data_IF_889647128270
#
_entry.id   IF_889647128270
#
_cell.length_a   1.000
_cell.length_b   1.000
_cell.length_c   1.000
_cell.angle_alpha   90.00
_cell.angle_beta   90.00
_cell.angle_gamma   90.00
#
_symmetry.space_group_name_H-M   'P 1'
#
loop_
_entity.id
_entity.type
_entity.pdbx_description
1 polymer ?
#
# COMPACT_ATOMS: atom_id res chain seq x y z
N UNK A 1 0.98 28.98 46.65
CA UNK A 1 1.25 28.41 45.64
C UNK A 1 0.20 27.84 44.61
N UNK A 2 -0.42 28.27 43.91
CA UNK A 2 -1.13 27.77 43.16
C UNK A 2 -0.78 26.41 42.46
N UNK A 3 -1.74 25.49 42.89
CA UNK A 3 -1.32 23.90 42.23
C UNK A 3 -2.35 24.03 40.78
N UNK A 4 -3.31 24.51 40.51
CA UNK A 4 -3.59 24.92 39.13
C UNK A 4 -2.40 25.44 38.14
N UNK A 5 -1.69 26.52 38.40
CA UNK A 5 -0.62 27.09 37.47
C UNK A 5 0.66 25.70 37.18
N UNK A 6 0.83 24.60 38.52
CA UNK A 6 1.47 23.92 38.26
C UNK A 6 1.40 22.61 37.16
N UNK A 7 0.11 22.33 36.94
CA UNK A 7 -0.05 21.20 36.23
C UNK A 7 -0.82 22.07 34.75
N UNK A 8 -0.73 23.38 34.12
CA UNK A 8 -0.84 24.26 32.89
C UNK A 8 0.41 23.72 32.68
N UNK A 9 1.69 24.19 33.67
CA UNK A 9 3.53 23.95 32.43
C UNK A 9 3.68 22.43 32.92
N UNK A 10 3.21 21.48 33.55
CA UNK A 10 3.16 20.16 33.38
C UNK A 10 2.94 19.69 32.04
N UNK A 11 1.58 20.34 31.78
CA UNK A 11 0.94 19.86 30.29
C UNK A 11 1.64 20.39 28.93
N UNK A 12 2.44 21.55 29.09
CA UNK A 12 3.47 22.33 28.27
C UNK A 12 4.95 21.72 28.03
N UNK A 13 4.86 21.16 29.49
CA UNK A 13 6.28 20.37 28.97
C UNK A 13 6.34 18.75 29.17
N UNK A 14 4.83 18.53 28.57
CA UNK A 14 4.56 16.97 28.55
C UNK A 14 4.65 16.87 26.50
N UNK A 15 6.04 17.34 26.19
CA UNK A 15 6.66 16.91 24.55
C UNK A 15 5.60 15.78 24.02
N UNK A 16 4.71 16.12 23.07
CA UNK A 16 4.28 15.39 22.38
C UNK A 16 4.28 13.87 22.22
N UNK A 17 4.02 12.77 22.96
CA UNK A 17 4.10 11.76 22.93
C UNK A 17 3.92 11.30 21.53
N UNK A 18 4.98 11.33 21.14
CA UNK A 18 5.31 10.87 19.62
C UNK A 18 4.53 9.38 19.29
N UNK A 19 3.37 9.67 18.39
CA UNK A 19 2.84 8.15 17.65
C UNK A 19 3.74 7.04 17.64
N UNK A 20 3.74 6.19 18.70
CA UNK A 20 4.41 4.71 18.45
C UNK A 20 4.37 4.83 17.24
N UNK A 21 3.18 4.60 16.41
CA UNK A 21 2.32 3.74 15.24
C UNK A 21 2.69 4.75 14.24
N UNK A 22 2.75 5.66 14.09
CA UNK A 22 2.86 6.81 12.98
C UNK A 22 3.27 6.06 11.89
N UNK A 23 2.30 6.12 10.91
CA UNK A 23 2.53 5.21 9.57
C UNK A 23 2.36 6.18 8.70
N UNK A 24 3.28 6.06 7.30
CA UNK A 24 3.32 7.15 6.25
C UNK A 24 3.17 6.18 5.03
N UNK A 25 2.20 6.36 4.79
CA UNK A 25 1.71 5.27 3.36
C UNK A 25 2.85 5.75 1.79
N UNK A 26 3.04 5.20 1.12
CA UNK A 26 3.89 5.31 -0.22
C UNK A 26 3.23 4.74 -1.20
N UNK A 27 2.14 5.41 -2.01
CA UNK A 27 1.33 4.95 -2.37
C UNK A 27 2.36 4.94 -4.41
N UNK A 28 2.85 3.84 -4.95
CA UNK A 28 3.93 3.65 -6.11
C UNK A 28 2.76 3.76 -7.12
N UNK A 29 2.44 4.85 -8.09
CA UNK A 29 1.63 5.40 -9.19
C UNK A 29 2.52 5.33 -10.25
N UNK A 30 3.62 5.50 -10.25
CA UNK A 30 4.61 6.26 -11.21
C UNK A 30 5.06 4.99 -12.39
N UNK A 31 4.30 3.92 -12.39
CA UNK A 31 4.60 2.89 -13.58
C UNK A 31 4.33 3.63 -14.89
N UNK A 32 5.12 2.94 -16.06
CA UNK A 32 4.43 3.31 -17.62
C UNK A 32 3.32 2.44 -18.31
N UNK A 33 3.14 1.63 -17.27
CA UNK A 33 1.50 0.61 -17.47
C UNK A 33 1.84 0.06 -19.30
N UNK A 34 2.58 -0.75 -19.74
CA UNK A 34 3.09 -0.67 -21.05
C UNK A 34 2.28 -2.12 -21.53
N UNK A 35 1.35 -2.70 -20.45
CA UNK A 35 0.81 -3.97 -20.85
C UNK A 35 -0.81 -3.65 -20.99
N UNK A 36 -1.05 -2.21 -20.21
CA UNK A 36 -2.46 -1.69 -20.77
C UNK A 36 -2.55 -0.97 -21.63
N UNK A 37 -2.00 -0.23 -22.55
CA UNK A 37 -2.25 -0.03 -23.79
C UNK A 37 -3.07 0.96 -23.93
N UNK A 38 -2.12 2.25 -24.26
CA UNK A 38 -3.50 3.64 -24.11
C UNK A 38 -2.25 4.72 -24.35
N UNK A 39 -2.67 5.93 -24.89
CA UNK A 39 -2.03 7.19 -24.39
C UNK A 39 -2.19 7.50 -23.20
N UNK A 40 -3.37 7.34 -22.33
CA UNK A 40 -3.82 7.44 -20.95
C UNK A 40 -2.77 6.11 -19.77
N UNK A 41 -2.47 6.92 -18.76
CA UNK A 41 -1.83 6.25 -17.76
C UNK A 41 -3.21 5.22 -17.01
N UNK A 42 -2.63 3.92 -16.79
CA UNK A 42 -3.90 3.10 -16.01
C UNK A 42 -4.21 3.84 -14.91
N UNK A 43 -3.57 4.34 -14.11
CA UNK A 43 -4.10 5.11 -12.46
C UNK A 43 -5.13 6.49 -13.19
N UNK A 44 -5.25 6.74 -14.42
CA UNK A 44 -6.31 7.49 -14.37
C UNK A 44 -7.20 6.93 -15.52
N UNK A 45 -7.30 5.59 -15.55
CA UNK A 45 -8.74 5.02 -16.04
C UNK A 45 -9.46 4.78 -15.15
N UNK A 46 -10.59 5.43 -15.75
CA UNK A 46 -11.60 5.39 -14.66
C UNK A 46 -12.30 3.97 -14.32
N UNK A 47 -12.73 3.34 -13.43
CA UNK A 47 -13.41 2.17 -12.45
C UNK A 47 -14.60 3.16 -11.46
N UNK A 48 -15.67 2.29 -12.55
CA UNK A 48 -17.19 3.24 -11.74
C UNK A 48 -17.04 4.50 -11.96
N UNK A 49 -16.69 5.02 -13.14
CA UNK A 49 -16.64 6.53 -12.89
C UNK A 49 -15.58 7.28 -12.10
N UNK A 50 -14.30 7.11 -11.11
CA UNK A 50 -13.82 7.47 -11.23
C UNK A 50 -12.53 7.16 -11.20
N UNK A 51 -11.24 7.52 -10.99
CA UNK A 51 -10.01 7.10 -11.44
C UNK A 51 -9.24 6.08 -10.49
N UNK A 52 -9.12 4.77 -11.03
CA UNK A 52 -8.44 3.65 -10.59
C UNK A 52 -7.69 4.43 -9.14
N UNK A 53 -6.75 5.16 -9.28
CA UNK A 53 -5.64 5.34 -8.15
C UNK A 53 -6.49 6.05 -7.22
N UNK A 54 -7.67 6.81 -7.11
CA UNK A 54 -8.36 7.03 -6.67
C UNK A 54 -9.57 6.18 -5.41
N UNK A 55 -9.77 4.91 -5.99
CA UNK A 55 -10.08 4.07 -5.50
C UNK A 55 -9.30 3.95 -4.17
N UNK A 56 -8.18 3.46 -4.92
CA UNK A 56 -6.76 3.23 -3.62
C UNK A 56 -6.39 4.16 -2.54
N UNK A 57 -6.36 5.23 -3.18
CA UNK A 57 -6.18 6.45 -1.93
C UNK A 57 -7.40 7.02 -1.04
N UNK A 58 -8.74 6.81 -1.78
CA UNK A 58 -9.66 6.48 -0.48
C UNK A 58 -9.56 5.46 0.48
N UNK A 59 -9.45 4.37 0.37
CA UNK A 59 -8.87 3.18 1.31
C UNK A 59 -8.09 3.17 2.27
N UNK A 60 -6.81 4.37 1.45
CA UNK A 60 -5.51 4.51 2.71
C UNK A 60 -6.51 5.82 3.31
N UNK A 61 -6.55 6.20 2.77
CA UNK A 61 -7.31 7.93 3.53
C UNK A 61 -8.96 7.47 4.74
N UNK A 62 -9.17 6.51 4.76
CA UNK A 62 -10.19 5.63 5.26
C UNK A 62 -9.14 5.26 6.65
N UNK A 63 -8.62 4.66 6.21
CA UNK A 63 -7.28 3.83 6.98
C UNK A 63 -7.06 4.66 8.61
N UNK A 64 -7.92 4.37 9.59
CA UNK A 64 -6.98 5.13 10.91
C UNK A 64 -5.50 5.00 10.73
N UNK A 65 -4.84 3.81 10.79
CA UNK A 65 -3.49 3.69 11.26
C UNK A 65 -2.72 4.59 10.23
N UNK A 66 -3.23 4.98 9.09
CA UNK A 66 -2.35 5.87 8.02
C UNK A 66 -3.02 7.53 8.71
N UNK A 67 -1.41 7.57 8.97
CA UNK A 67 -1.42 9.20 8.80
C UNK A 67 -0.91 10.09 8.13
N UNK A 68 -0.04 9.97 7.28
CA UNK A 68 0.04 10.42 5.80
C UNK A 68 0.34 9.51 4.50
N UNK A 69 -0.13 10.31 3.06
CA UNK A 69 0.24 9.66 1.90
C UNK A 69 0.94 10.43 1.38
N UNK A 70 1.94 9.59 0.75
CA UNK A 70 3.42 9.99 -0.46
C UNK A 70 2.68 9.67 -1.42
N UNK A 71 2.43 10.37 -2.93
CA UNK A 71 1.78 9.59 -3.63
C UNK A 71 3.35 9.67 -4.58
N UNK A 72 3.92 8.34 -5.31
CA UNK A 72 4.73 8.42 -6.15
C UNK A 72 4.56 8.01 -7.51
N UNK A 73 4.66 9.47 -8.25
CA UNK A 73 3.96 9.11 -9.76
C UNK A 73 4.91 10.10 -10.48
N UNK A 74 4.41 10.09 -11.66
CA UNK A 74 5.81 10.70 -13.20
C UNK A 74 5.02 12.32 -12.64
N UNK A 75 6.87 12.98 -13.40
CA UNK A 75 6.54 14.34 -13.17
C UNK A 75 5.55 15.46 -13.53
N UNK A 76 4.88 14.87 -15.36
CA UNK A 76 4.27 15.48 -15.73
C UNK A 76 2.89 15.38 -14.95
N UNK A 77 2.60 14.10 -14.07
CA UNK A 77 1.08 13.97 -13.80
C UNK A 77 1.11 14.53 -12.24
N UNK A 78 2.18 15.18 -11.63
CA UNK A 78 1.55 15.77 -10.41
C UNK A 78 0.34 16.61 -9.99
N UNK A 79 0.86 17.65 -11.21
CA UNK A 79 -0.61 18.81 -11.00
C UNK A 79 -2.25 17.98 -11.41
N UNK A 80 -1.99 16.98 -11.71
CA UNK A 80 -3.31 16.19 -12.25
C UNK A 80 -3.49 15.95 -11.27
N UNK A 81 -2.54 15.15 -10.46
CA UNK A 81 -2.98 14.36 -9.01
C UNK A 81 -3.23 15.21 -7.53
N UNK A 82 -2.55 16.50 -7.87
CA UNK A 82 -2.69 17.44 -6.92
C UNK A 82 -4.47 17.83 -6.67
N UNK A 83 -4.67 18.19 -7.73
CA UNK A 83 -6.03 18.14 -8.40
C UNK A 83 -7.04 16.97 -7.60
N UNK A 84 -7.19 16.07 -8.50
CA UNK A 84 -7.60 15.09 -8.22
C UNK A 84 -7.99 14.63 -6.43
N UNK A 85 -6.96 14.97 -5.95
CA UNK A 85 -6.70 14.63 -4.08
C UNK A 85 -7.61 15.75 -3.63
N UNK A 86 -7.85 17.16 -3.91
CA UNK A 86 -8.48 17.75 -3.54
C UNK A 86 -10.09 17.75 -3.58
N UNK A 87 -10.13 17.57 -5.42
CA UNK A 87 -11.66 17.14 -5.85
C UNK A 87 -12.46 15.85 -4.93
N UNK A 88 -11.59 15.03 -4.73
CA UNK A 88 -12.00 13.65 -4.08
C UNK A 88 -11.92 14.04 -2.62
N UNK A 89 -11.21 14.85 -1.95
CA UNK A 89 -11.37 15.29 0.14
C UNK A 89 -10.37 13.94 0.19
N UNK A 90 -8.88 13.93 -0.36
CA UNK A 90 -8.34 13.34 -0.10
C UNK A 90 -6.86 14.59 0.74
N UNK A 91 -7.23 14.47 1.91
CA UNK A 91 -7.19 15.14 3.24
C UNK A 91 -5.28 14.81 3.36
N UNK A 92 -4.96 13.03 3.83
CA UNK A 92 -3.66 12.90 4.09
C UNK A 92 -2.75 13.04 3.18
N UNK A 93 -3.04 13.18 1.51
CA UNK A 93 -2.12 13.42 1.04
C UNK A 93 -1.06 14.96 1.29
N UNK A 94 0.16 14.33 2.09
CA UNK A 94 0.80 15.11 1.94
C UNK A 94 2.41 15.78 0.88
N UNK A 95 2.33 14.70 0.32
CA UNK A 95 3.39 15.12 -0.85
C UNK A 95 2.81 14.05 -1.84
N UNK A 96 3.43 14.95 -3.30
CA UNK A 96 3.69 14.02 -4.30
C UNK A 96 4.73 14.46 -4.81
N UNK A 97 5.49 13.51 -4.88
CA UNK A 97 6.67 13.19 -5.76
C UNK A 97 7.13 12.37 -7.27
N UNK A 98 8.19 12.89 -7.79
CA UNK A 98 8.32 12.09 -9.20
C UNK A 98 9.32 10.12 -8.51
N UNK A 99 8.69 9.70 -9.19
CA UNK A 99 9.15 8.19 -9.12
C UNK A 99 10.69 8.64 -10.12
N UNK A 100 11.40 7.27 -9.90
CA UNK A 100 12.76 6.66 -10.70
C UNK A 100 12.23 5.80 -11.67
N UNK A 101 13.58 5.75 -12.12
CA UNK A 101 13.36 5.00 -13.35
C UNK A 101 13.19 2.89 -13.04
N UNK A 102 13.13 2.42 -11.78
CA UNK A 102 12.47 1.41 -11.19
C UNK A 102 11.13 1.48 -10.25
N UNK A 103 10.75 0.45 -10.05
CA UNK A 103 9.97 0.48 -9.10
C UNK A 103 10.49 0.87 -7.67
N UNK A 104 11.79 0.20 -7.43
CA UNK A 104 12.54 0.49 -5.88
C UNK A 104 12.87 1.56 -5.72
N UNK A 105 13.47 2.58 -6.75
CA UNK A 105 14.09 3.58 -6.93
C UNK A 105 12.96 4.57 -6.70
N UNK A 106 11.45 4.77 -6.91
CA UNK A 106 9.91 5.17 -6.88
C UNK A 106 9.89 5.30 -5.67
N UNK A 107 9.89 3.72 -4.79
CA UNK A 107 9.76 3.48 -3.50
C UNK A 107 10.73 4.52 -2.16
N UNK A 108 11.91 4.41 -2.87
CA UNK A 108 13.04 5.37 -2.08
C UNK A 108 12.75 6.92 -2.13
N UNK A 109 12.35 6.97 -3.52
CA UNK A 109 12.16 8.46 -3.41
C UNK A 109 10.60 9.17 -2.52
N UNK A 110 9.56 8.01 -2.41
CA UNK A 110 8.62 8.31 -1.38
C UNK A 110 9.21 7.80 -0.38
N UNK A 111 9.79 7.06 0.41
CA UNK A 111 10.35 7.00 1.57
C UNK A 111 10.83 8.32 2.16
N UNK A 112 12.03 8.75 1.31
CA UNK A 112 12.34 10.13 1.43
C UNK A 112 11.60 11.21 1.84
N UNK A 113 10.62 11.08 1.15
CA UNK A 113 9.42 12.82 1.15
C UNK A 113 8.49 12.26 2.60
N UNK A 114 9.18 10.88 2.85
CA UNK A 114 7.87 10.66 4.43
C UNK A 114 8.29 12.09 5.16
N UNK A 115 7.50 11.96 6.19
CA UNK A 115 7.79 12.63 7.68
C UNK A 115 8.97 12.24 8.45
N UNK A 116 9.39 12.91 8.93
CA UNK A 116 10.37 12.77 10.33
C UNK A 116 9.93 11.89 11.36
N UNK A 117 8.89 12.19 11.53
CA UNK A 117 7.91 11.09 12.34
C UNK A 117 7.42 9.80 11.71
N UNK A 118 7.50 9.46 11.25
CA UNK A 118 7.37 8.08 10.18
C UNK A 118 7.87 7.23 11.19
N UNK A 119 7.43 6.43 11.48
CA UNK A 119 7.71 5.20 12.35
C UNK A 119 7.59 3.70 11.35
N UNK A 120 6.46 3.46 10.76
CA UNK A 120 5.95 2.28 9.84
C UNK A 120 5.97 3.06 8.13
N UNK A 121 6.25 2.48 7.72
CA UNK A 121 5.71 2.82 5.85
C UNK A 121 5.28 1.78 5.67
N UNK A 122 3.75 2.19 5.03
CA UNK A 122 2.82 0.95 4.12
C UNK A 122 3.38 1.51 2.77
N UNK A 123 3.93 0.61 2.17
CA UNK A 123 4.20 0.41 0.36
C UNK A 123 2.51 0.01 -0.17
N UNK A 124 2.22 0.95 -1.06
CA UNK A 124 0.96 0.70 -2.12
C UNK A 124 1.06 0.80 -3.49
N UNK A 125 0.59 -0.43 -4.04
CA UNK A 125 0.64 -0.53 -5.57
C UNK A 125 -0.55 0.73 -5.93
N UNK A 126 -0.66 1.65 -6.69
CA UNK A 126 -1.78 2.55 -6.72
C UNK A 126 -2.74 2.05 -7.95
N UNK A 127 -2.21 0.48 -8.28
CA UNK A 127 -2.82 -0.21 -8.82
C UNK A 127 -3.35 -1.54 -8.72
N UNK A 128 -4.25 -0.72 -6.68
CA UNK A 128 -4.84 -2.40 -6.02
C UNK A 128 -5.79 -1.67 -5.39
N UNK A 129 -6.95 -1.09 -6.11
CA UNK A 129 -8.00 -0.07 -5.78
C UNK A 129 -8.86 -1.15 -4.85
N UNK A 130 -8.59 -2.14 -4.82
CA UNK A 130 -9.80 -3.17 -4.35
C UNK A 130 -9.26 -3.14 -2.71
N UNK A 131 -8.14 -2.83 -2.30
CA UNK A 131 -7.85 -3.12 -1.19
C UNK A 131 -8.48 -2.46 -0.18
N UNK A 132 -9.10 -2.50 1.17
CA UNK A 132 -10.21 -2.14 2.04
C UNK A 132 -9.32 -1.42 3.11
N UNK A 133 -9.72 -0.33 3.65
CA UNK A 133 -9.18 -0.05 5.46
C UNK A 133 -8.90 -0.63 5.87
N UNK A 134 -9.92 -1.49 6.44
CA UNK A 134 -9.70 -3.37 7.45
C UNK A 134 -8.45 -3.55 7.22
N UNK A 135 -8.28 -3.66 5.55
CA UNK A 135 -7.19 -4.98 5.24
C UNK A 135 -5.38 -4.26 5.58
N UNK A 136 -6.16 -2.46 5.31
CA UNK A 136 -4.42 -1.99 5.44
C UNK A 136 -4.41 -2.09 6.91
N UNK A 137 -5.49 -1.95 7.82
CA UNK A 137 -4.90 -1.48 9.53
C UNK A 137 -4.50 -2.89 10.06
N UNK A 138 -5.12 -4.07 9.71
CA UNK A 138 -4.73 -5.39 10.03
C UNK A 138 -3.15 -5.90 9.57
N UNK A 139 -2.51 -5.15 8.39
CA UNK A 139 -0.90 -5.59 7.37
C UNK A 139 -0.43 -4.29 8.82
N UNK A 140 -1.01 -3.34 8.91
CA UNK A 140 0.01 -1.80 9.91
C UNK A 140 0.37 -2.86 11.62
N UNK A 141 -1.70 -3.01 12.08
CA UNK A 141 -1.14 -3.76 13.30
C UNK A 141 0.03 -5.08 13.23
N UNK A 142 0.02 -5.36 12.53
CA UNK A 142 0.58 -6.82 12.16
C UNK A 142 2.42 -6.39 11.94
N UNK A 143 2.32 -5.38 11.09
CA UNK A 143 3.97 -4.98 11.26
C UNK A 143 4.05 -3.99 12.59
N UNK A 144 3.55 -3.42 13.19
CA UNK A 144 3.88 -3.10 14.91
C UNK A 144 4.21 -3.68 15.76
N UNK A 145 3.42 -5.26 15.63
CA UNK A 145 4.18 -6.60 16.16
C UNK A 145 5.69 -6.92 15.76
N UNK A 146 5.44 -7.21 14.61
CA UNK A 146 6.59 -8.07 13.92
C UNK A 146 7.39 -7.59 13.02
N UNK A 147 7.08 -5.77 13.55
CA UNK A 147 8.39 -5.19 12.86
C UNK A 147 7.86 -5.03 11.16
N UNK A 148 7.73 -5.99 9.89
CA UNK A 148 7.57 -6.62 9.06
C UNK A 148 6.11 -7.48 8.65
N UNK A 149 5.39 -6.90 8.05
CA UNK A 149 4.05 -7.49 7.09
C UNK A 149 3.61 -7.29 5.85
N UNK A 150 3.01 -8.03 5.21
CA UNK A 150 2.87 -7.81 4.45
C UNK A 150 1.22 -8.41 3.73
N UNK A 151 0.39 -7.61 2.91
CA UNK A 151 -0.75 -8.61 2.42
C UNK A 151 -0.75 -9.27 1.16
N UNK A 152 -1.48 -10.44 1.49
CA UNK A 152 -0.90 -11.75 0.91
C UNK A 152 -2.76 -12.61 0.67
N UNK A 153 -2.68 -13.56 -0.25
CA UNK A 153 -3.68 -14.52 -0.14
C UNK A 153 -2.96 -16.12 -0.16
N UNK A 154 -3.59 -17.24 -0.02
CA UNK A 154 -3.05 -18.30 0.00
C UNK A 154 -3.38 -18.78 -1.49
N UNK A 155 -2.43 -19.63 -2.36
CA UNK A 155 -2.64 -20.09 -3.53
C UNK A 155 -3.88 -20.89 -3.65
N UNK A 156 -5.17 -20.53 -4.41
CA UNK A 156 -6.21 -21.86 -4.71
C UNK A 156 -5.96 -22.89 -5.43
N UNK A 157 -5.29 -22.67 -6.54
CA UNK A 157 -4.79 -23.55 -7.97
C UNK A 157 -3.55 -24.40 -7.53
N UNK A 158 -2.97 -25.27 -8.31
CA UNK A 158 -2.33 -26.10 -8.10
C UNK A 158 -1.05 -25.14 -8.77
N UNK A 159 -0.10 -24.96 -7.74
CA UNK A 159 1.32 -24.29 -8.51
C UNK A 159 1.97 -25.75 -8.88
N UNK A 160 2.66 -25.43 -10.28
CA UNK A 160 3.44 -26.04 -11.03
C UNK A 160 4.70 -25.32 -10.94
N UNK A 161 6.35 -25.56 -10.87
CA UNK A 161 7.66 -25.01 -11.29
C UNK A 161 7.73 -25.49 -12.63
N UNK A 162 7.97 -24.89 -13.59
CA UNK A 162 8.10 -25.09 -14.50
C UNK A 162 9.96 -24.75 -15.01
N UNK A 163 10.45 -25.68 -16.11
CA UNK A 163 11.73 -24.89 -16.63
C UNK A 163 11.19 -23.70 -17.77
N UNK A 164 12.44 -23.21 -18.51
CA UNK A 164 12.19 -22.23 -19.66
C UNK A 164 11.98 -22.77 -20.44
N UNK A 165 11.63 -23.92 -20.78
CA UNK A 165 11.04 -24.58 -21.76
C UNK A 165 9.40 -25.01 -21.92
N UNK A 166 9.38 -24.64 -21.19
CA UNK A 166 7.76 -25.05 -20.58
C UNK A 166 7.37 -26.53 -19.71
N UNK A 167 8.16 -27.01 -19.45
CA UNK A 167 8.14 -28.33 -19.03
C UNK A 167 7.90 -28.38 -17.73
N UNK A 168 7.38 -28.64 -16.80
CA UNK A 168 7.08 -29.20 -15.24
C UNK A 168 8.37 -29.73 -14.40
N UNK A 169 8.46 -28.82 -13.84
CA UNK A 169 9.96 -29.89 -13.15
C UNK A 169 9.61 -30.36 -11.43
N UNK A 170 8.16 -29.95 -11.15
CA UNK A 170 8.07 -29.76 -9.82
C UNK A 170 6.73 -29.48 -9.54
N UNK A 171 6.01 -30.24 -8.60
CA UNK A 171 4.28 -29.75 -8.01
C UNK A 171 4.93 -28.90 -6.84
N UNK A 172 4.62 -27.92 -5.92
CA UNK A 172 4.68 -27.20 -4.81
C UNK A 172 3.29 -27.45 -3.82
N UNK A 173 3.95 -27.71 -2.69
CA UNK A 173 2.73 -28.00 -1.51
C UNK A 173 2.11 -26.79 -1.83
N UNK A 174 1.09 -26.61 -1.94
CA UNK A 174 0.24 -25.68 -1.61
C UNK A 174 -0.63 -25.07 -0.95
N UNK A 175 -0.83 -25.57 0.05
CA UNK A 175 -0.71 -25.21 1.68
C UNK A 175 0.44 -24.15 2.15
N UNK A 176 1.24 -24.23 1.39
CA UNK A 176 2.84 -23.14 1.79
C UNK A 176 2.88 -22.13 1.07
N UNK A 177 2.52 -21.80 -0.24
CA UNK A 177 2.20 -20.86 -1.38
C UNK A 177 1.08 -20.00 -0.69
N UNK A 178 1.98 -18.57 -0.79
CA UNK A 178 1.05 -17.61 -0.67
C UNK A 178 1.83 -16.48 -2.05
N UNK A 179 0.49 -15.34 -2.57
CA UNK A 179 0.34 -14.74 -3.57
C UNK A 179 0.68 -13.45 -2.55
N UNK A 180 1.65 -13.00 -2.64
CA UNK A 180 1.89 -11.55 -2.03
C UNK A 180 1.81 -10.49 -2.55
N UNK A 181 1.23 -9.21 -1.51
CA UNK A 181 0.17 -8.18 -2.45
C UNK A 181 0.86 -6.93 -2.15
N UNK A 182 0.10 -5.92 -1.86
CA UNK A 182 0.52 -4.51 -1.23
C UNK A 182 -0.92 -4.33 0.10
N UNK A 183 -0.71 -3.54 0.87
CA UNK A 183 0.59 -3.26 1.56
C UNK A 183 1.21 -4.17 1.74
N UNK A 184 2.86 -3.67 2.00
CA UNK A 184 4.16 -4.29 2.48
C UNK A 184 4.22 -3.17 3.73
N UNK A 185 4.20 -3.13 4.89
CA UNK A 185 4.29 -2.53 5.65
C UNK A 185 5.74 -2.63 6.71
N UNK A 186 6.31 -2.06 7.08
CA UNK A 186 7.53 -2.33 7.48
C UNK A 186 8.11 -0.79 8.42
N UNK A 187 8.57 -1.30 9.67
CA UNK A 187 9.41 -0.27 10.91
C UNK A 187 10.29 0.70 9.85
N UNK A 188 9.90 1.99 10.02
CA UNK A 188 10.86 2.71 8.70
C UNK A 188 12.48 2.96 8.89
N UNK A 189 13.06 2.44 9.97
CA UNK A 189 14.13 2.43 10.04
C UNK A 189 14.68 1.17 9.26
N UNK A 190 14.15 0.01 9.29
CA UNK A 190 14.16 -1.31 8.95
C UNK A 190 14.43 -1.38 7.58
N UNK A 191 13.43 -0.53 7.03
CA UNK A 191 12.93 -0.78 5.72
C UNK A 191 14.01 0.39 5.13
N UNK A 192 14.08 1.24 5.66
CA UNK A 192 15.51 2.10 5.47
C UNK A 192 16.66 1.43 5.37
N UNK A 193 17.23 0.61 6.05
CA UNK A 193 18.75 0.07 6.40
C UNK A 193 18.45 -1.06 5.06
N UNK A 194 17.49 -1.62 5.00
CA UNK A 194 17.02 -2.77 3.61
C UNK A 194 17.38 -1.96 2.21
N UNK A 195 16.49 -0.84 1.87
CA UNK A 195 16.64 -0.14 0.62
C UNK A 195 17.69 0.65 0.29
N UNK A 196 18.62 1.11 1.54
CA UNK A 196 19.94 1.37 1.12
C UNK A 196 21.10 0.60 0.96
N UNK A 197 20.78 -0.62 1.89
CA UNK A 197 21.65 -1.79 1.21
C UNK A 197 21.52 -2.11 -0.16
N UNK A 198 20.14 -2.35 -0.33
CA UNK A 198 20.24 -2.89 -1.73
C UNK A 198 20.57 -2.19 -2.80
N UNK A 199 20.63 -0.41 -2.83
CA UNK A 199 21.55 0.46 -3.47
C UNK A 199 22.64 -0.01 -3.24
N UNK A 200 23.62 0.29 -2.16
CA UNK A 200 25.18 0.11 -2.22
C UNK A 200 25.07 -1.20 -3.17
N UNK A 201 24.55 -2.09 -2.96
CA UNK A 201 24.97 -3.78 -3.09
C UNK A 201 24.52 -3.91 -5.06
N UNK A 202 23.91 -3.20 -5.38
CA UNK A 202 23.38 -3.48 -6.75
C UNK A 202 21.97 -4.61 -7.26
N UNK A 203 21.41 -4.61 -5.32
CA UNK A 203 20.59 -5.57 -5.66
C UNK A 203 19.21 -5.81 -6.10
N UNK A 204 18.72 -6.04 -6.91
CA UNK A 204 17.17 -5.71 -7.68
C UNK A 204 16.27 -7.02 -6.85
N UNK A 205 15.28 -6.46 -6.54
CA UNK A 205 13.93 -6.83 -5.78
C UNK A 205 12.92 -6.87 -6.65
N UNK A 206 11.83 -8.06 -6.83
CA UNK A 206 10.89 -7.60 -6.85
C UNK A 206 10.08 -7.29 -6.68
N UNK A 207 9.89 -7.04 -5.04
CA UNK A 207 8.78 -6.09 -4.30
C UNK A 207 9.87 -5.88 -3.04
N UNK A 208 9.25 -5.00 -1.92
CA UNK A 208 9.93 -4.71 -0.97
C UNK A 208 9.67 -5.37 0.28
N UNK A 209 9.36 -6.96 0.49
CA UNK A 209 9.23 -7.92 1.36
C UNK A 209 11.53 -8.74 0.95
N UNK A 210 11.77 -8.78 -0.38
CA UNK A 210 12.73 -9.21 -0.80
C UNK A 210 13.95 -8.49 0.22
N UNK A 211 13.84 -6.82 -0.25
CA UNK A 211 14.80 -6.02 0.18
C UNK A 211 14.68 -6.26 1.96
N UNK A 212 13.92 -6.89 2.65
CA UNK A 212 13.82 -6.58 4.09
C UNK A 212 14.34 -8.18 4.03
N UNK A 213 14.25 -9.15 3.21
CA UNK A 213 14.48 -10.46 3.54
C UNK A 213 16.23 -10.85 3.69
N UNK A 214 16.36 -10.00 2.00
CA UNK A 214 17.99 -9.67 2.10
C UNK A 214 18.81 -9.78 3.63
N UNK A 215 18.25 -8.84 4.43
CA UNK A 215 18.52 -8.23 5.73
C UNK A 215 18.69 -9.60 6.33
N UNK A 216 17.37 -10.79 6.19
CA UNK A 216 17.49 -11.38 6.93
C UNK A 216 16.17 -11.37 8.18
N UNK A 217 15.48 -10.35 7.61
CA UNK A 217 14.10 -9.92 8.78
C UNK A 217 13.41 -11.04 8.30
N UNK A 218 12.23 -11.58 9.16
CA UNK A 218 11.44 -11.96 8.85
C UNK A 218 10.16 -11.32 8.79
N UNK A 219 9.35 -11.78 7.53
CA UNK A 219 8.41 -10.70 7.25
C UNK A 219 6.78 -12.05 6.96
N UNK A 220 5.79 -11.04 8.07
CA UNK A 220 4.82 -11.85 8.63
C UNK A 220 3.58 -11.67 7.33
N UNK A 221 2.87 -12.56 7.05
CA UNK A 221 2.19 -13.05 6.08
C UNK A 221 0.59 -12.79 6.61
N UNK A 222 0.33 -11.61 6.49
CA UNK A 222 -1.61 -11.34 6.48
C UNK A 222 -2.53 -11.87 5.66
N UNK A 223 -3.49 -12.48 5.67
CA UNK A 223 -4.43 -13.01 4.83
C UNK A 223 -5.42 -11.71 4.66
N UNK A 224 -5.40 -11.40 3.22
CA UNK A 224 -6.23 -10.52 2.70
C UNK A 224 -6.86 -10.70 1.46
N UNK A 225 -7.01 -11.83 1.20
CA UNK A 225 -8.33 -12.44 0.42
C UNK A 225 -7.54 -12.13 -1.23
N UNK A 226 -8.46 -13.25 -1.88
CA UNK A 226 -8.04 -12.65 -3.38
C UNK A 226 -8.62 -12.06 -4.12
N UNK A 227 -9.38 -10.98 -3.38
CA UNK A 227 -9.83 -9.44 -4.18
C UNK A 227 -9.15 -8.99 -4.37
N UNK A 228 -7.90 -8.31 -3.52
CA UNK A 228 -6.88 -7.30 -3.53
C UNK A 228 -5.68 -7.60 -4.75
N UNK A 229 -6.83 -7.92 -6.00
CA UNK A 229 -6.18 -8.14 -7.28
C UNK A 229 -5.10 -6.83 -7.75
N UNK A 230 -4.57 -6.86 -8.59
CA UNK A 230 -3.63 -5.57 -9.17
C UNK A 230 -4.15 -5.75 -10.68
N UNK A 231 -4.70 -4.64 -10.97
CA UNK A 231 -5.10 -4.58 -12.32
C UNK A 231 -3.48 -3.75 -13.34
N UNK A 232 -3.63 -4.90 -13.93
CA UNK A 232 -2.60 -5.25 -14.85
C UNK A 232 -2.42 -4.93 -16.40
N UNK A 233 -4.37 -5.43 -16.48
CA UNK A 233 -5.07 -5.34 -18.12
C UNK A 233 -6.34 -4.93 -17.96
N UNK A 234 -6.81 -4.84 -19.56
CA UNK A 234 -8.38 -4.57 -19.80
C UNK A 234 -9.12 -5.32 -18.72
N UNK A 235 -8.81 -6.50 -18.73
CA UNK A 235 -9.83 -7.67 -18.08
C UNK A 235 -10.23 -7.36 -16.55
N UNK A 236 -9.13 -6.34 -16.15
CA UNK A 236 -8.78 -7.05 -14.74
C UNK A 236 -10.39 -5.98 -13.95
N UNK A 237 -10.16 -4.71 -15.12
CA UNK A 237 -11.53 -3.93 -14.76
C UNK A 237 -12.60 -4.05 -15.27
N UNK A 238 -13.06 -4.94 -15.53
CA UNK A 238 -14.14 -5.92 -15.65
C UNK A 238 -14.63 -6.46 -14.19
N UNK A 239 -13.55 -7.49 -13.76
CA UNK A 239 -12.93 -8.30 -12.65
C UNK A 239 -13.39 -7.25 -11.25
N UNK A 240 -12.91 -5.99 -11.43
CA UNK A 240 -12.54 -5.03 -10.25
C UNK A 240 -13.73 -3.99 -10.51
N UNK A 241 -14.73 -3.70 -11.59
CA UNK A 241 -15.92 -3.16 -11.24
C UNK A 241 -16.95 -4.23 -10.98
N UNK A 242 -17.17 -5.60 -11.12
CA UNK A 242 -17.87 -6.90 -10.26
C UNK A 242 -17.97 -6.80 -8.83
N UNK A 243 -16.84 -6.76 -8.31
CA UNK A 243 -16.47 -6.32 -7.33
C UNK A 243 -16.80 -5.44 -6.45
N UNK A 244 -16.69 -4.36 -6.74
CA UNK A 244 -17.22 -3.14 -6.30
C UNK A 244 -18.53 -2.94 -6.24
N UNK A 245 -19.44 -3.41 -7.51
CA UNK A 245 -20.87 -3.35 -7.50
C UNK A 245 -21.19 -4.39 -6.33
N UNK A 246 -20.91 -5.66 -6.27
CA UNK A 246 -21.11 -6.62 -5.15
C UNK A 246 -20.85 -5.83 -3.58
N UNK A 247 -19.85 -5.27 -2.97
CA UNK A 247 -19.54 -4.68 -2.30
C UNK A 247 -21.01 -3.52 -1.58
N UNK A 248 -21.14 -2.83 -2.90
CA UNK A 248 -22.16 -1.64 -2.93
C UNK A 248 -23.08 -2.19 -2.49
N UNK A 249 -23.92 -3.51 -3.17
CA UNK A 249 -25.26 -4.18 -3.05
C UNK A 249 -25.35 -4.80 -1.40
N UNK A 250 -24.28 -5.59 -1.41
CA UNK A 250 -24.03 -6.16 -0.03
C UNK A 250 -24.32 -5.03 1.20
N UNK A 251 -23.30 -3.73 0.88
CA UNK A 251 -23.52 -2.57 2.17
C UNK A 251 -25.12 -1.86 2.25
N UNK A 252 -25.77 -1.81 0.61
CA UNK A 252 -27.09 -1.43 0.74
C UNK A 252 -28.25 -2.37 1.51
N UNK A 253 -27.79 -3.43 1.44
CA UNK A 253 -28.74 -4.49 2.11
C UNK A 253 -28.51 -4.91 3.54
N UNK A 254 -27.12 -4.33 4.06
CA UNK A 254 -26.78 -4.03 5.31
C UNK A 254 -27.72 -2.82 6.10
N UNK A 255 -27.27 -1.66 5.39
CA UNK A 255 -28.21 -0.36 5.50
C UNK A 255 -29.79 -0.96 6.19
N UNK A 256 -30.63 -1.67 5.28
CA UNK A 256 -31.93 -2.10 5.21
C UNK A 256 -32.13 -3.16 5.85
N UNK A 257 -31.69 -4.07 6.44
CA UNK A 257 -31.50 -4.92 7.98
C UNK A 257 -31.60 -4.04 9.01
N UNK A 258 -30.92 -2.66 9.43
CA UNK A 258 -30.67 -2.21 10.31
C UNK A 258 -29.40 -2.45 10.93
N UNK A 259 -28.28 -3.44 10.30
CA UNK A 259 -27.09 -3.01 10.73
C UNK A 259 -26.07 -1.99 10.42
N UNK A 260 -25.83 -1.49 11.14
CA UNK A 260 -25.17 0.18 11.57
C UNK A 260 -23.19 -0.63 10.79
N UNK A 261 -23.05 -0.37 9.74
CA UNK A 261 -22.27 -0.92 8.58
C UNK A 261 -20.82 -0.03 9.15
#
# INVERSE_FOLDING_TARGET
MDIKKISGVLRAIGGSQRDKSYTSAIIAAAGLSRRFGGEVTKQMTELCGVPLLVHTLKAYEQADCIHEIVIVTREDEIPFWEKLCADHGISKVSRIVKGGETRQESVLNGLEATSPESRFVAIGDGARCLITPEQITEVCHAAYKYHAATAAHRATDTVKLANKRGFIESTTDRDTVWLAGTPQVFKTSLYRAAAYTALDKGIQATDDNALVEALGHRVRLVECGAQNIKITTKEDIAVAEGVLAHRAKMRAEAIADGNEV
#
